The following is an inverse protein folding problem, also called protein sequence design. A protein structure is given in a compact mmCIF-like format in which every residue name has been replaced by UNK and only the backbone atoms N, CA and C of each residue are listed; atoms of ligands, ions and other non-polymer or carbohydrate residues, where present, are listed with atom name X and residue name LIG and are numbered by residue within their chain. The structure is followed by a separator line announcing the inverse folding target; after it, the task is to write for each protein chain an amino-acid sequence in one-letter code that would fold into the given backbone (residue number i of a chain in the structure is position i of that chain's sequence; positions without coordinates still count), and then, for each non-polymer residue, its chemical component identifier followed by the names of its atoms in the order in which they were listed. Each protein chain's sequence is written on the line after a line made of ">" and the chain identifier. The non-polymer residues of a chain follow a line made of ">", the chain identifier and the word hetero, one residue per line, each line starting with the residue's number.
data_IF_179037519234
#
_entry.id   IF_179037519234
#
_cell.length_a   1.000
_cell.length_b   1.000
_cell.length_c   1.000
_cell.angle_alpha   90.00
_cell.angle_beta   90.00
_cell.angle_gamma   90.00
#
_symmetry.space_group_name_H-M   'P 1'
#
loop_
_entity.id
_entity.type
_entity.pdbx_description
1 polymer ?
#
# COMPACT_ATOMS: atom_id res chain seq x y z
N UNK A 1 1.35 -47.58 -19.78
CA UNK A 1 1.64 -47.63 -17.96
C UNK A 1 0.67 -46.01 -18.19
N UNK A 2 -0.55 -46.12 -18.23
CA UNK A 2 -1.67 -44.80 -17.77
C UNK A 2 -1.36 -44.58 -16.52
N UNK A 3 -1.26 -43.47 -15.44
CA UNK A 3 -0.99 -42.96 -14.04
C UNK A 3 -2.49 -42.34 -14.56
N UNK A 4 -3.58 -42.99 -13.95
CA UNK A 4 -5.01 -42.46 -13.32
C UNK A 4 -4.86 -41.54 -12.04
N UNK A 5 -4.61 -40.04 -12.22
CA UNK A 5 -4.80 -39.46 -11.00
C UNK A 5 -6.31 -39.75 -10.37
N UNK A 6 -6.22 -39.62 -8.80
CA UNK A 6 -7.80 -39.41 -7.83
C UNK A 6 -8.77 -38.28 -8.84
N UNK A 7 -9.82 -38.29 -9.44
CA UNK A 7 -10.52 -37.45 -9.90
C UNK A 7 -11.33 -37.69 -8.95
N UNK A 8 -12.32 -36.54 -8.46
CA UNK A 8 -13.57 -36.42 -7.82
C UNK A 8 -14.83 -36.30 -8.82
N UNK A 9 -15.99 -37.12 -8.98
CA UNK A 9 -17.16 -36.54 -9.85
C UNK A 9 -17.42 -35.80 -8.81
N UNK A 10 -18.31 -34.88 -9.25
CA UNK A 10 -19.26 -33.86 -8.36
C UNK A 10 -20.52 -33.77 -9.91
N UNK A 11 -21.85 -34.10 -9.34
CA UNK A 11 -22.62 -33.59 -9.84
C UNK A 11 -23.17 -32.61 -8.78
N UNK A 12 -23.44 -31.07 -9.89
CA UNK A 12 -24.29 -30.25 -9.68
C UNK A 12 -26.18 -30.12 -9.85
N UNK A 13 -26.96 -29.52 -9.06
CA UNK A 13 -27.97 -29.69 -8.34
C UNK A 13 -29.01 -29.63 -9.73
N UNK A 14 -28.41 -28.84 -10.89
CA UNK A 14 -28.86 -28.66 -12.20
C UNK A 14 -28.73 -30.11 -12.95
N UNK A 15 -27.94 -31.16 -12.35
CA UNK A 15 -27.46 -32.31 -12.97
C UNK A 15 -26.33 -32.58 -13.86
N UNK A 16 -25.33 -31.15 -13.94
CA UNK A 16 -24.64 -31.72 -14.88
C UNK A 16 -22.93 -32.20 -14.17
N UNK A 17 -22.45 -32.71 -14.55
CA UNK A 17 -21.55 -33.19 -13.84
C UNK A 17 -19.62 -32.73 -14.26
N UNK A 18 -19.19 -32.50 -13.06
CA UNK A 18 -17.85 -32.25 -13.40
C UNK A 18 -16.47 -33.08 -12.74
N UNK A 19 -15.44 -33.39 -13.33
CA UNK A 19 -14.04 -34.26 -12.97
C UNK A 19 -13.18 -32.90 -12.51
N UNK A 20 -13.12 -33.15 -11.06
CA UNK A 20 -12.49 -32.36 -9.89
C UNK A 20 -11.14 -32.98 -9.95
N UNK A 21 -9.77 -32.33 -10.40
CA UNK A 21 -8.67 -32.95 -10.31
C UNK A 21 -7.91 -32.93 -8.97
N UNK A 22 -7.88 -33.55 -7.72
CA UNK A 22 -7.75 -32.66 -6.33
C UNK A 22 -6.44 -33.12 -6.09
N UNK A 23 -5.31 -33.20 -7.07
CA UNK A 23 -4.10 -32.75 -6.96
C UNK A 23 -4.02 -31.27 -7.10
N UNK A 24 -4.39 -30.93 -8.63
CA UNK A 24 -4.69 -29.53 -8.97
C UNK A 24 -4.78 -28.90 -7.41
N UNK A 25 -6.39 -28.88 -7.03
CA UNK A 25 -7.03 -27.87 -6.27
C UNK A 25 -5.78 -28.09 -5.07
N UNK A 26 -5.27 -28.70 -4.24
CA UNK A 26 -4.27 -29.60 -3.42
C UNK A 26 -2.80 -28.43 -3.58
N UNK A 27 -2.66 -28.49 -4.79
CA UNK A 27 -1.58 -27.93 -5.20
C UNK A 27 -1.62 -25.80 -4.81
N UNK A 28 -3.04 -25.42 -5.88
CA UNK A 28 -3.25 -24.31 -5.38
C UNK A 28 -3.04 -23.49 -3.74
N UNK A 29 -4.24 -24.92 -3.10
CA UNK A 29 -4.30 -24.43 -1.87
C UNK A 29 -2.81 -23.78 -1.10
N UNK A 30 -1.76 -25.46 -1.61
CA UNK A 30 -0.18 -24.63 -0.85
C UNK A 30 0.31 -23.82 -1.39
N UNK A 31 -0.44 -22.91 -2.90
CA UNK A 31 0.38 -22.34 -3.17
C UNK A 31 0.01 -20.82 -2.59
N UNK A 32 -1.61 -21.03 -2.30
CA UNK A 32 -1.97 -19.77 -1.53
C UNK A 32 -1.60 -20.02 -0.40
N UNK A 33 -1.64 -21.06 0.66
CA UNK A 33 -1.26 -20.67 1.71
C UNK A 33 0.57 -20.52 1.80
N UNK A 34 1.25 -21.03 0.90
CA UNK A 34 2.79 -20.32 0.95
C UNK A 34 2.81 -19.03 0.35
N UNK A 35 1.82 -18.33 -0.44
CA UNK A 35 2.00 -16.66 -0.39
C UNK A 35 1.82 -16.10 0.57
N UNK A 36 0.07 -16.47 1.39
CA UNK A 36 0.04 -15.64 2.71
C UNK A 36 1.11 -16.28 3.79
N UNK A 37 1.85 -17.28 3.80
CA UNK A 37 2.73 -17.27 4.65
C UNK A 37 4.08 -16.23 4.68
N UNK A 38 4.40 -16.04 3.26
CA UNK A 38 5.58 -15.32 2.69
C UNK A 38 5.06 -14.30 3.36
N UNK A 39 3.99 -13.45 2.82
CA UNK A 39 3.34 -11.95 3.16
C UNK A 39 3.51 -11.79 4.66
N UNK A 40 2.70 -12.95 5.48
CA UNK A 40 2.90 -13.31 7.13
C UNK A 40 4.41 -13.20 7.46
N UNK A 41 5.22 -13.94 6.83
CA UNK A 41 6.64 -13.76 7.39
C UNK A 41 7.56 -12.32 7.12
N UNK A 42 7.25 -12.26 5.87
CA UNK A 42 7.15 -10.38 5.68
C UNK A 42 7.37 -9.54 6.33
N UNK A 43 5.55 -9.43 7.28
CA UNK A 43 4.85 -8.70 8.46
C UNK A 43 5.46 -8.73 9.58
N UNK A 44 5.78 -10.34 9.70
CA UNK A 44 6.70 -10.82 11.01
C UNK A 44 8.33 -10.66 11.09
N UNK A 45 8.90 -10.26 9.98
CA UNK A 45 10.10 -10.52 9.87
C UNK A 45 10.44 -8.64 10.22
N UNK A 46 9.40 -7.99 9.23
CA UNK A 46 9.83 -6.47 9.93
C UNK A 46 9.16 -6.64 11.29
N UNK A 47 8.02 -6.56 12.21
CA UNK A 47 8.18 -6.95 13.14
C UNK A 47 9.33 -6.94 13.75
N UNK A 48 10.30 -8.07 13.91
CA UNK A 48 11.09 -8.59 14.62
C UNK A 48 12.53 -7.41 14.27
N UNK A 49 12.60 -6.59 13.50
CA UNK A 49 13.30 -5.44 13.16
C UNK A 49 13.37 -4.31 14.29
N UNK A 50 11.91 -3.98 14.78
CA UNK A 50 11.94 -3.07 15.67
C UNK A 50 11.82 -3.31 17.17
N UNK A 51 13.32 -3.06 17.78
CA UNK A 51 13.79 -3.01 19.13
C UNK A 51 13.38 -1.85 19.90
N UNK A 52 12.89 -0.59 18.77
CA UNK A 52 12.48 0.43 19.62
C UNK A 52 10.85 0.93 18.72
N UNK A 53 10.00 1.56 19.78
CA UNK A 53 8.65 1.89 19.25
C UNK A 53 8.32 2.26 17.88
N UNK A 54 8.28 1.30 17.09
CA UNK A 54 7.43 2.13 15.68
C UNK A 54 6.41 2.96 15.95
N UNK A 55 6.55 4.35 15.39
CA UNK A 55 5.65 5.10 15.40
C UNK A 55 5.07 5.01 13.69
N UNK A 56 3.74 5.56 14.08
CA UNK A 56 2.58 5.53 12.90
C UNK A 56 2.46 7.56 12.80
N UNK A 57 2.36 7.53 11.09
CA UNK A 57 2.47 9.13 10.88
C UNK A 57 1.91 9.34 9.60
N UNK A 58 0.79 10.29 9.10
CA UNK A 58 -0.08 10.57 8.34
C UNK A 58 0.84 11.64 7.80
N UNK A 59 1.51 11.48 6.39
CA UNK A 59 2.52 12.64 5.85
C UNK A 59 1.07 13.35 4.69
N UNK A 60 1.22 14.74 4.65
CA UNK A 60 -0.19 15.91 3.85
C UNK A 60 1.31 16.06 2.78
N UNK A 61 0.60 15.87 1.47
CA UNK A 61 1.25 16.44 0.29
C UNK A 61 0.34 16.34 -0.48
N UNK A 62 0.63 17.46 -1.65
CA UNK A 62 -0.02 18.37 -2.62
C UNK A 62 0.60 17.71 -3.94
N UNK A 63 -0.18 17.37 -4.72
CA UNK A 63 -0.29 17.21 -6.47
C UNK A 63 -0.53 18.16 -7.17
N UNK A 64 0.40 18.61 -8.40
CA UNK A 64 -0.28 19.22 -9.41
C UNK A 64 -1.06 18.70 -10.19
N UNK A 65 -1.38 17.80 -10.23
CA UNK A 65 -2.79 17.16 -10.92
C UNK A 65 -3.64 16.08 -10.04
N UNK A 66 -5.20 16.06 -9.60
CA UNK A 66 -5.47 14.67 -8.68
C UNK A 66 -5.65 13.75 -9.68
N UNK A 67 -5.50 13.61 -10.65
CA UNK A 67 -5.43 12.09 -11.26
C UNK A 67 -4.04 11.02 -11.46
N UNK A 68 -2.90 12.10 -11.19
CA UNK A 68 -1.47 11.42 -11.43
C UNK A 68 -0.55 11.57 -9.91
N UNK A 69 0.11 10.19 -9.84
CA UNK A 69 1.17 10.30 -8.71
C UNK A 69 2.38 11.08 -9.06
N UNK A 70 1.92 12.71 -9.62
CA UNK A 70 3.30 13.82 -9.10
C UNK A 70 3.57 14.31 -8.01
N UNK A 71 3.74 13.84 -6.92
CA UNK A 71 4.21 15.02 -6.00
C UNK A 71 5.49 14.58 -5.23
N UNK A 72 6.01 15.19 -5.08
CA UNK A 72 7.71 15.59 -4.82
C UNK A 72 8.22 14.39 -3.92
N UNK A 73 9.06 13.83 -4.42
CA UNK A 73 9.83 12.54 -3.97
C UNK A 73 9.33 11.00 -4.00
N UNK A 74 7.74 11.08 -4.85
CA UNK A 74 7.16 9.61 -5.32
C UNK A 74 8.43 9.01 -6.02
N UNK A 75 8.66 9.18 -6.86
CA UNK A 75 9.62 8.69 -7.98
C UNK A 75 10.55 8.05 -7.72
N UNK A 76 11.22 8.66 -6.96
CA UNK A 76 12.81 8.55 -6.04
C UNK A 76 12.24 7.72 -4.74
N UNK A 77 11.35 7.38 -4.48
CA UNK A 77 10.86 6.69 -3.43
C UNK A 77 12.02 7.78 -1.93
N UNK A 78 11.28 8.86 -1.70
CA UNK A 78 11.89 9.72 -0.77
C UNK A 78 11.05 10.63 -0.06
N UNK A 79 11.06 11.00 1.14
CA UNK A 79 10.09 11.45 2.24
C UNK A 79 10.59 12.45 2.48
N UNK A 80 10.50 13.63 2.58
CA UNK A 80 11.18 14.98 2.88
C UNK A 80 10.10 15.27 4.35
N UNK A 81 11.46 15.39 5.29
CA UNK A 81 11.18 15.95 6.60
C UNK A 81 11.68 17.36 7.09
N UNK A 82 10.51 18.00 7.92
CA UNK A 82 12.18 19.33 8.16
C UNK A 82 12.70 18.89 9.34
N UNK A 83 13.27 19.76 9.82
CA UNK A 83 14.34 19.20 10.50
C UNK A 83 13.57 18.80 11.86
N UNK A 84 12.93 19.97 12.51
CA UNK A 84 11.85 19.71 13.94
C UNK A 84 11.45 18.01 13.50
N UNK A 85 10.94 17.72 12.71
CA UNK A 85 10.06 16.20 12.18
C UNK A 85 10.87 15.52 12.18
N UNK A 86 12.45 15.41 11.25
CA UNK A 86 13.56 14.50 11.26
C UNK A 86 14.20 13.99 12.74
N UNK A 87 13.96 14.91 13.68
CA UNK A 87 14.23 14.24 15.21
C UNK A 87 12.94 13.34 15.58
N UNK A 88 11.75 12.93 15.10
CA UNK A 88 10.77 12.25 15.22
C UNK A 88 11.00 11.06 14.80
N UNK A 89 11.50 11.24 13.47
CA UNK A 89 11.09 10.24 12.70
C UNK A 89 12.37 9.39 12.34
N UNK A 90 12.03 7.79 12.55
CA UNK A 90 12.95 6.90 12.53
C UNK A 90 13.22 6.01 11.52
N UNK A 91 14.44 5.40 11.36
CA UNK A 91 13.45 3.72 10.42
C UNK A 91 13.21 3.20 10.99
N UNK A 92 12.41 1.87 10.32
CA UNK A 92 10.79 1.38 10.76
C UNK A 92 9.93 2.21 10.74
N UNK A 93 9.39 3.56 11.15
CA UNK A 93 8.51 4.23 11.40
C UNK A 93 7.22 3.86 9.63
N UNK A 94 5.79 3.95 9.70
CA UNK A 94 5.23 3.68 9.10
C UNK A 94 4.36 4.87 8.83
N UNK A 95 4.27 5.36 7.23
CA UNK A 95 3.64 6.54 6.94
C UNK A 95 2.73 6.39 6.04
N UNK A 96 0.97 6.55 6.36
CA UNK A 96 0.44 6.88 5.27
C UNK A 96 0.16 8.09 4.69
N UNK A 97 0.45 8.31 3.24
CA UNK A 97 -0.28 9.12 2.22
C UNK A 97 -1.22 9.51 2.28
N UNK A 98 -1.40 10.87 2.68
CA UNK A 98 -2.71 11.95 2.42
C UNK A 98 -2.70 13.46 1.34
N UNK A 99 -3.24 12.89 0.58
CA UNK A 99 -3.41 14.05 -0.97
C UNK A 99 -4.19 15.03 -0.44
N UNK A 100 -3.75 16.04 -0.33
CA UNK A 100 -4.62 17.43 -0.25
C UNK A 100 -5.43 17.55 -1.15
N UNK A 101 -5.51 17.71 -2.27
CA UNK A 101 -6.24 18.02 -3.64
C UNK A 101 -7.33 17.18 -3.53
N UNK A 102 -7.46 15.95 -3.28
CA UNK A 102 -8.44 14.73 -3.39
C UNK A 102 -8.89 14.47 -2.09
N UNK A 103 -8.62 14.90 -0.96
CA UNK A 103 -9.09 14.78 0.30
C UNK A 103 -8.87 13.06 0.58
N UNK A 104 -7.75 12.12 0.02
CA UNK A 104 -7.72 10.69 -0.22
C UNK A 104 -6.45 10.24 0.53
N UNK A 105 -6.58 9.19 1.24
CA UNK A 105 -5.26 8.32 1.87
C UNK A 105 -5.15 7.62 0.53
N UNK A 106 -3.99 7.54 0.04
CA UNK A 106 -3.70 6.71 -1.21
C UNK A 106 -2.58 6.16 -0.86
N UNK A 107 -1.74 5.66 0.05
CA UNK A 107 -0.60 4.49 -0.09
C UNK A 107 -0.22 4.37 1.37
N UNK A 108 0.63 3.64 1.35
CA UNK A 108 1.19 3.07 2.73
C UNK A 108 2.76 2.35 2.19
N UNK A 109 3.58 3.26 3.33
CA UNK A 109 4.91 3.17 2.68
C UNK A 109 5.47 2.89 4.76
N UNK A 110 6.94 2.35 4.45
CA UNK A 110 7.61 2.09 5.45
C UNK A 110 8.79 3.12 5.57
N UNK A 111 9.74 3.65 5.88
CA UNK A 111 11.10 4.04 6.38
C UNK A 111 12.15 3.25 6.37
N UNK A 112 13.10 2.99 5.38
CA UNK A 112 13.70 1.94 5.65
C UNK A 112 14.99 2.25 5.44
N UNK A 113 15.70 3.54 6.02
CA UNK A 113 17.12 4.07 6.06
C UNK A 113 17.21 5.30 6.92
N UNK A 114 18.53 5.42 7.21
CA UNK A 114 18.19 7.15 7.75
C UNK A 114 17.94 8.48 7.11
N UNK A 115 17.78 9.17 7.57
CA UNK A 115 18.00 10.31 7.26
C UNK A 115 19.01 10.94 6.41
N UNK A 116 19.20 11.79 4.94
CA UNK A 116 20.30 11.96 4.10
C UNK A 116 19.41 13.17 3.67
N UNK A 117 20.60 14.78 4.59
CA UNK A 117 20.42 16.14 4.23
C UNK A 117 20.66 16.23 2.53
N UNK A 118 19.51 17.00 2.13
CA UNK A 118 20.01 17.69 0.75
C UNK A 118 19.13 18.92 0.38
N UNK A 119 18.84 19.27 -0.86
CA UNK A 119 18.19 20.14 -1.05
C UNK A 119 16.80 20.19 -1.69
N UNK A 120 16.30 20.80 -1.19
CA UNK A 120 14.47 20.25 -1.85
C UNK A 120 14.48 20.00 -3.07
N UNK A 121 15.09 21.09 -3.94
CA UNK A 121 14.80 21.41 -5.35
C UNK A 121 15.61 20.15 -6.43
N UNK A 122 16.28 19.11 -5.92
CA UNK A 122 16.46 18.32 -6.23
C UNK A 122 15.28 16.68 -6.41
N UNK A 123 14.28 16.83 -5.34
CA UNK A 123 13.39 15.94 -5.47
C UNK A 123 12.04 17.10 -5.52
N UNK A 124 12.37 17.91 -6.01
CA UNK A 124 11.22 18.54 -6.71
C UNK A 124 9.77 19.00 -5.72
N UNK A 125 10.59 19.07 -4.74
CA UNK A 125 9.84 20.03 -3.32
C UNK A 125 9.65 21.78 -3.83
N UNK A 126 8.70 22.32 -3.56
CA UNK A 126 8.52 23.69 -3.65
C UNK A 126 8.91 24.48 -2.07
N UNK A 127 9.02 23.53 -0.95
CA UNK A 127 9.49 24.56 -0.41
C UNK A 127 11.30 25.63 -0.09
N UNK A 128 10.69 26.40 0.71
CA UNK A 128 11.79 27.62 0.74
C UNK A 128 13.00 27.58 1.89
N UNK A 129 13.42 26.35 1.59
CA UNK A 129 14.57 25.94 2.48
C UNK A 129 16.08 25.58 1.98
N UNK A 130 16.86 25.51 2.19
CA UNK A 130 18.40 25.02 1.63
C UNK A 130 18.92 23.96 1.77
N UNK A 131 17.93 23.30 2.67
CA UNK A 131 18.45 22.25 3.31
C UNK A 131 17.09 21.57 3.65
N UNK A 132 16.73 20.01 3.44
CA UNK A 132 15.88 19.24 4.28
C UNK A 132 15.99 17.77 4.86
N UNK A 133 15.61 17.19 5.13
CA UNK A 133 16.46 15.80 5.77
C UNK A 133 15.18 14.97 4.82
N UNK A 134 15.63 13.78 3.97
CA UNK A 134 15.19 12.73 3.37
C UNK A 134 15.22 11.44 3.60
N UNK A 135 14.28 10.55 3.76
CA UNK A 135 13.81 9.37 4.24
C UNK A 135 13.63 8.65 3.26
N UNK A 136 14.75 7.44 3.28
CA UNK A 136 14.38 6.78 2.24
C UNK A 136 12.77 5.69 2.63
N UNK A 137 12.42 5.22 1.46
CA UNK A 137 10.96 5.08 1.92
C UNK A 137 10.85 3.44 1.00
N UNK A 138 9.96 2.51 1.40
CA UNK A 138 9.37 1.87 0.59
C UNK A 138 7.95 1.50 0.64
N UNK A 139 7.64 1.32 -0.44
CA UNK A 139 6.28 1.38 -0.75
C UNK A 139 5.09 0.20 -0.24
N UNK A 140 4.23 -0.08 0.41
CA UNK A 140 3.51 -1.31 1.11
C UNK A 140 2.54 -1.56 -0.33
N UNK A 141 1.58 -0.30 -0.05
CA UNK A 141 0.50 -0.69 -0.61
C UNK A 141 0.21 0.67 -1.52
N UNK A 142 -0.19 0.76 -2.36
CA UNK A 142 -0.94 2.04 -3.11
C UNK A 142 -1.82 1.68 -3.98
N UNK A 143 -3.36 2.52 -4.09
CA UNK A 143 -4.14 2.84 -4.98
C UNK A 143 -3.89 3.31 -5.85
N UNK A 144 -4.20 2.49 -7.45
CA UNK A 144 -4.12 2.55 -8.61
C UNK A 144 -4.27 4.20 -9.68
N UNK A 145 -4.80 4.74 -8.33
CA UNK A 145 -5.54 6.09 -8.47
C UNK A 145 -5.91 7.08 -7.35
N UNK A 146 -5.47 8.81 -7.31
CA UNK A 146 -5.80 9.35 -6.04
C UNK A 146 -7.21 9.39 -5.45
N UNK A 147 -7.71 9.03 -6.88
CA UNK A 147 -9.60 9.33 -6.48
C UNK A 147 -9.95 8.13 -5.96
N UNK A 148 -9.38 6.61 -6.11
CA UNK A 148 -9.65 5.89 -5.98
C UNK A 148 -9.15 5.16 -4.51
N UNK A 149 -8.31 6.15 -4.17
CA UNK A 149 -7.72 5.59 -2.51
C UNK A 149 -9.00 5.70 -1.64
N UNK A 150 -8.63 5.78 0.16
CA UNK A 150 -9.87 6.05 1.24
C UNK A 150 -9.95 7.15 1.54
N UNK A 151 -11.26 7.84 1.28
CA UNK A 151 -11.97 9.14 1.34
C UNK A 151 -11.74 9.22 2.66
N UNK A 152 -10.81 10.65 3.32
CA UNK A 152 -10.78 11.23 4.51
C UNK A 152 -12.25 11.23 5.40
N UNK A 153 -13.19 10.94 5.20
CA UNK A 153 -14.39 11.06 5.62
C UNK A 153 -14.95 9.37 5.69
N UNK A 154 -14.13 8.62 5.23
CA UNK A 154 -14.76 7.62 4.95
C UNK A 154 -14.80 6.42 6.55
N UNK A 155 -13.73 6.83 7.17
CA UNK A 155 -13.33 6.15 8.36
C UNK A 155 -13.17 7.05 9.18
N UNK A 156 -12.99 7.07 10.79
CA UNK A 156 -13.06 7.86 12.51
C UNK A 156 -11.82 7.84 12.55
N UNK A 157 -10.90 8.74 12.73
CA UNK A 157 -9.94 8.15 13.45
C UNK A 157 -9.74 8.57 14.66
N UNK A 158 -9.27 7.04 15.54
CA UNK A 158 -9.56 7.66 17.29
C UNK A 158 -8.61 8.67 17.86
N UNK A 159 -7.12 8.94 16.88
CA UNK A 159 -6.04 9.43 17.46
C UNK A 159 -6.42 11.18 16.92
N UNK A 160 -7.25 11.21 16.14
CA UNK A 160 -7.62 12.69 15.14
C UNK A 160 -9.19 12.79 14.95
N UNK A 161 -9.84 12.79 16.15
CA UNK A 161 -11.21 13.24 16.09
C UNK A 161 -11.41 14.69 15.60
N UNK A 162 -10.70 15.63 15.34
CA UNK A 162 -10.74 16.79 14.10
C UNK A 162 -10.61 16.61 12.92
N UNK A 163 -9.45 15.61 12.53
CA UNK A 163 -9.19 15.54 11.39
C UNK A 163 -9.38 16.25 10.26
N UNK A 164 -11.48 15.65 10.13
CA UNK A 164 -11.94 16.56 8.88
C UNK A 164 -11.81 17.93 9.77
N UNK A 165 -11.92 18.39 10.65
CA UNK A 165 -11.89 20.21 10.90
C UNK A 165 -10.76 20.85 10.69
N UNK A 166 -9.79 20.02 10.94
CA UNK A 166 -8.21 20.76 10.98
C UNK A 166 -8.05 20.76 9.77
N UNK A 167 -7.22 22.24 9.54
CA UNK A 167 -6.29 22.79 7.99
C UNK A 167 -4.98 21.78 8.33
N UNK A 168 -5.15 20.87 7.73
CA UNK A 168 -3.76 20.45 7.13
C UNK A 168 -3.47 20.82 6.41
N UNK A 169 -2.11 20.93 6.18
CA UNK A 169 -1.26 21.91 5.67
C UNK A 169 0.08 21.06 4.71
N UNK A 170 0.40 21.31 3.54
CA UNK A 170 1.27 20.58 2.97
C UNK A 170 2.53 20.38 3.71
N UNK A 171 3.57 19.24 3.09
CA UNK A 171 4.25 18.38 3.61
C UNK A 171 3.74 18.12 5.49
N UNK A 172 3.26 18.17 6.05
CA UNK A 172 2.94 17.77 7.87
C UNK A 172 2.89 16.70 7.77
N UNK A 173 3.43 16.44 8.95
CA UNK A 173 3.37 14.75 9.46
C UNK A 173 2.51 15.06 11.33
N UNK A 174 1.49 13.94 11.12
CA UNK A 174 0.45 13.81 11.70
C UNK A 174 0.49 12.66 12.45
N UNK A 175 1.00 12.72 13.51
CA UNK A 175 1.10 11.70 14.27
C UNK A 175 -0.28 10.48 14.56
N UNK A 176 -0.22 9.44 14.39
CA UNK A 176 -1.60 8.53 15.07
C UNK A 176 -1.10 7.23 15.77
N UNK A 177 -2.38 6.80 15.69
CA UNK A 177 -2.00 5.14 16.97
C UNK A 177 -2.26 4.52 15.82
N UNK A 178 -1.54 3.00 16.63
CA UNK A 178 -1.32 1.59 15.48
C UNK A 178 -2.60 1.25 14.67
N UNK A 179 -3.93 1.40 15.69
CA UNK A 179 -5.09 0.89 15.89
C UNK A 179 -5.80 2.14 14.37
N UNK A 180 -5.64 2.81 14.20
CA UNK A 180 -5.97 3.89 13.06
C UNK A 180 -5.24 3.92 11.79
N UNK A 181 -3.70 3.35 11.70
CA UNK A 181 -3.18 2.96 11.03
C UNK A 181 -3.19 1.68 10.11
N UNK A 182 -3.63 0.72 11.08
CA UNK A 182 -3.22 -0.39 10.69
C UNK A 182 -5.21 -0.70 9.80
N UNK A 183 -5.88 0.06 10.42
CA UNK A 183 -7.29 0.48 9.70
C UNK A 183 -7.50 0.96 8.34
N UNK A 184 -6.20 1.63 8.41
CA UNK A 184 -6.27 2.34 7.08
C UNK A 184 -5.46 1.68 6.31
N UNK A 185 -4.28 0.87 6.55
CA UNK A 185 -3.42 0.48 6.43
C UNK A 185 -3.99 -1.28 5.41
N UNK A 186 -5.08 -1.76 6.13
CA UNK A 186 -5.91 -2.80 5.55
C UNK A 186 -6.54 -2.32 4.67
N UNK A 187 -7.25 -1.30 4.25
CA UNK A 187 -8.42 -1.15 3.13
C UNK A 187 -7.53 -0.57 2.54
N UNK A 188 -6.78 0.21 2.38
CA UNK A 188 -5.71 0.49 1.14
C UNK A 188 -5.08 -0.56 0.60
N UNK A 189 -4.52 -2.08 1.58
CA UNK A 189 -4.22 -3.17 0.54
C UNK A 189 -5.23 -3.99 -0.09
N UNK A 190 -6.46 -3.91 0.77
CA UNK A 190 -7.31 -4.13 -0.05
C UNK A 190 -8.16 -3.70 -1.53
N UNK A 191 -7.83 -2.41 -1.39
CA UNK A 191 -8.48 -1.57 -2.38
C UNK A 191 -6.89 -2.13 -3.73
N UNK A 192 -5.88 -2.14 -3.32
CA UNK A 192 -4.58 -2.35 -4.30
C UNK A 192 -4.53 -3.80 -4.66
N UNK A 193 -5.02 -4.71 -4.20
CA UNK A 193 -5.03 -5.97 -3.89
C UNK A 193 -6.51 -6.31 -5.10
N UNK A 194 -7.40 -5.67 -5.24
CA UNK A 194 -8.43 -5.80 -6.02
C UNK A 194 -8.57 -4.89 -7.21
N UNK A 195 -7.56 -3.89 -7.23
CA UNK A 195 -7.03 -3.88 -8.41
C UNK A 195 -6.02 -4.31 -9.13
N UNK A 196 -5.59 -5.72 -9.04
CA UNK A 196 -4.48 -5.98 -9.26
C UNK A 196 -5.02 -7.13 -9.72
N UNK A 197 -6.24 -7.73 -9.68
CA UNK A 197 -7.47 -8.92 -9.72
C UNK A 197 -8.16 -8.44 -10.70
N UNK A 198 -8.26 -6.92 -11.32
CA UNK A 198 -9.08 -6.51 -12.63
C UNK A 198 -8.36 -6.51 -13.91
N UNK A 199 -6.94 -6.04 -13.94
CA UNK A 199 -5.88 -6.09 -14.61
C UNK A 199 -5.42 -7.43 -15.37
N UNK A 200 -5.89 -8.83 -14.61
CA UNK A 200 -6.01 -9.67 -15.04
C UNK A 200 -6.76 -10.44 -15.95
N UNK A 201 -8.10 -10.09 -15.81
CA UNK A 201 -9.40 -10.61 -16.50
C UNK A 201 -9.26 -9.47 -18.04
N UNK A 202 -8.58 -8.69 -18.42
CA UNK A 202 -8.44 -8.38 -20.34
C UNK A 202 -7.61 -8.86 -20.95
N UNK A 203 -6.62 -10.04 -20.34
CA UNK A 203 -5.55 -10.39 -21.28
C UNK A 203 -5.89 -11.90 -21.85
N UNK A 204 -7.47 -12.48 -21.88
CA UNK A 204 -8.06 -13.38 -22.39
C UNK A 204 -8.78 -13.12 -23.42
N UNK A 205 -8.32 -12.81 -24.97
CA UNK A 205 -9.52 -12.90 -26.20
C UNK A 205 -8.28 -12.94 -27.35
N UNK A 206 -7.47 -13.53 -27.72
CA UNK A 206 -6.82 -13.56 -28.85
C UNK A 206 -7.83 -14.90 -28.91
N UNK A 207 -8.55 -14.95 -29.76
CA UNK A 207 -9.00 -15.88 -30.71
C UNK A 207 -8.21 -16.23 -31.70
N UNK A 208 -7.01 -17.32 -31.97
CA UNK A 208 -6.11 -17.84 -32.95
C UNK A 208 -7.32 -18.50 -34.02
N UNK A 209 -7.63 -17.33 -34.70
CA UNK A 209 -8.35 -17.85 -36.05
C UNK A 209 -7.55 -18.61 -36.71
N UNK A 210 -7.43 -19.96 -36.87
CA UNK A 210 -6.30 -21.15 -37.83
C UNK A 210 -6.98 -21.96 -38.29
N UNK A 211 -7.71 -21.47 -39.28
CA UNK A 211 -7.59 -22.93 -40.75
C UNK A 211 -8.94 -23.63 -40.75
#
# INVERSE_FOLDING_TARGET
>A
MSISYPKMHVQYVDGTTADLNVEIQARIWENIRVEQETAAAKRIARENQSGNKTQFFIKAVTVPSPTEFLFAGWQERVLMATADEAERIQQGDRIIYYVLETQTFVAVATITGPAKEANPKEYFYTVDQESAFFFPVDIDATAAKLTEGVPYDSLELESQPNFRKMKVEAEQFLRITEDDFELLAEVLTEIAEAEEDEELNDEEYIEDDEE
#
